data_IF_479547093432
#
_entry.id   IF_479547093432
#
_cell.length_a   1.000
_cell.length_b   1.000
_cell.length_c   1.000
_cell.angle_alpha   90.00
_cell.angle_beta   90.00
_cell.angle_gamma   90.00
#
_symmetry.space_group_name_H-M   'P 1'
#
loop_
_entity.id
_entity.type
_entity.pdbx_description
1 polymer ?
#
# COMPACT_ATOMS: atom_id res chain seq x y z
N UNK A 1 -24.93 15.36 -0.53
CA UNK A 1 -23.44 14.84 -0.02
C UNK A 1 -22.98 14.37 -1.03
N UNK A 2 -21.36 15.30 -1.45
CA UNK A 2 -20.56 14.59 -2.73
C UNK A 2 -19.38 15.63 -2.43
N UNK A 3 -18.76 15.34 -1.26
CA UNK A 3 -17.49 15.98 -1.01
C UNK A 3 -16.39 14.62 -1.13
N UNK A 4 -16.87 13.59 -1.17
CA UNK A 4 -15.82 12.77 -1.47
C UNK A 4 -14.72 12.32 -2.49
N UNK A 5 -15.23 12.61 -3.55
CA UNK A 5 -14.89 11.99 -4.75
C UNK A 5 -13.64 13.26 -5.39
N UNK A 6 -13.95 14.73 -4.45
CA UNK A 6 -12.50 15.57 -5.36
C UNK A 6 -11.31 15.29 -4.04
N UNK A 7 -11.70 15.15 -2.88
CA UNK A 7 -10.13 14.53 -2.13
C UNK A 7 -9.64 13.56 -2.13
N UNK A 8 -10.27 12.53 -2.65
CA UNK A 8 -9.23 11.56 -2.63
C UNK A 8 -9.14 11.27 -4.34
N UNK A 9 -9.00 11.92 -5.53
CA UNK A 9 -8.40 11.97 -6.25
C UNK A 9 -7.18 13.18 -6.12
N UNK A 10 -7.66 13.99 -5.17
CA UNK A 10 -6.77 15.09 -5.32
C UNK A 10 -4.88 14.32 -4.15
N UNK A 11 -6.06 13.82 -3.20
CA UNK A 11 -5.05 12.75 -2.14
C UNK A 11 -4.11 11.57 -3.28
N UNK A 12 -5.02 10.91 -4.13
CA UNK A 12 -3.58 9.85 -4.72
C UNK A 12 -3.47 10.69 -5.33
N UNK A 13 -3.37 11.68 -6.36
CA UNK A 13 -2.56 12.55 -6.96
C UNK A 13 -1.07 13.32 -6.30
N UNK A 14 -1.62 13.62 -4.77
CA UNK A 14 -0.45 14.19 -4.21
C UNK A 14 0.25 13.26 -4.08
N UNK A 15 0.25 12.05 -3.33
CA UNK A 15 1.52 10.76 -3.42
C UNK A 15 1.52 10.55 -4.62
N UNK A 16 1.43 10.95 -5.81
CA UNK A 16 2.02 10.26 -6.96
C UNK A 16 2.91 11.30 -7.38
N UNK A 17 2.62 12.65 -6.98
CA UNK A 17 3.56 13.89 -7.37
C UNK A 17 4.03 14.40 -6.51
N UNK A 18 3.88 14.55 -5.05
CA UNK A 18 4.83 14.82 -4.02
C UNK A 18 5.92 13.41 -3.46
N UNK A 19 5.43 12.16 -3.68
CA UNK A 19 6.32 11.33 -3.01
C UNK A 19 5.95 10.54 -1.95
N UNK A 20 6.18 9.38 -1.19
CA UNK A 20 5.41 8.97 -0.23
C UNK A 20 5.95 9.84 1.35
N UNK A 21 7.09 10.42 1.49
CA UNK A 21 7.35 11.45 2.04
C UNK A 21 6.99 12.44 2.48
N UNK A 22 6.66 13.23 1.68
CA UNK A 22 5.75 14.76 1.65
C UNK A 22 4.55 14.22 1.92
N UNK A 23 3.75 12.93 1.37
CA UNK A 23 2.26 12.48 1.38
C UNK A 23 2.06 12.13 3.06
N UNK A 24 3.39 11.85 3.51
CA UNK A 24 3.46 11.21 5.22
C UNK A 24 3.09 13.02 5.92
N UNK A 25 3.77 13.51 5.93
CA UNK A 25 3.57 14.76 7.00
C UNK A 25 2.57 16.09 6.51
N UNK A 26 2.08 15.75 5.09
CA UNK A 26 0.79 16.23 4.33
C UNK A 26 -0.52 15.60 5.59
N UNK A 27 -0.32 14.07 5.59
CA UNK A 27 -1.58 13.61 6.49
C UNK A 27 -0.86 13.87 8.25
N UNK A 28 0.04 13.90 8.40
CA UNK A 28 -0.09 14.29 9.88
C UNK A 28 -0.34 15.80 10.10
N UNK A 29 -0.46 16.71 9.26
CA UNK A 29 -1.06 18.09 9.31
C UNK A 29 -2.39 18.13 9.33
N UNK A 30 -3.18 16.78 8.25
CA UNK A 30 -4.65 16.41 8.11
C UNK A 30 -4.83 15.00 8.28
N UNK A 31 -5.00 14.49 9.89
CA UNK A 31 -4.93 13.24 10.20
C UNK A 31 -6.74 12.56 9.78
N UNK A 32 -6.41 12.34 8.86
CA UNK A 32 -7.64 11.36 8.29
C UNK A 32 -7.89 9.77 7.94
N UNK A 33 -8.31 8.97 8.13
CA UNK A 33 -8.07 7.49 8.04
C UNK A 33 -8.08 7.26 6.57
N UNK A 34 -8.73 7.47 5.34
CA UNK A 34 -8.25 7.10 4.14
C UNK A 34 -7.41 7.70 3.15
N UNK A 35 -6.66 8.97 4.17
CA UNK A 35 -5.03 9.22 3.69
C UNK A 35 -3.99 8.30 4.00
N UNK A 36 -4.29 7.99 5.41
CA UNK A 36 -3.28 6.86 5.59
C UNK A 36 -3.97 5.71 5.22
N UNK A 37 -4.99 5.45 4.65
CA UNK A 37 -4.71 4.30 3.54
C UNK A 37 -4.28 4.05 2.67
N UNK A 38 -4.40 5.25 1.67
CA UNK A 38 -3.82 5.64 0.39
C UNK A 38 -2.50 5.80 0.37
N UNK A 39 -1.77 6.17 1.61
CA UNK A 39 -0.69 6.63 1.95
C UNK A 39 0.06 5.21 1.92
N UNK A 40 -0.41 4.08 3.12
CA UNK A 40 -0.05 2.45 2.86
C UNK A 40 -0.04 1.44 1.62
N UNK A 41 -1.58 2.15 0.79
CA UNK A 41 -1.30 1.60 -0.68
C UNK A 41 -0.24 1.39 -1.78
N UNK A 42 0.18 3.15 -1.38
CA UNK A 42 1.09 3.78 -2.29
C UNK A 42 2.52 2.73 -1.79
N UNK A 43 2.52 2.91 -0.71
CA UNK A 43 3.65 2.46 -0.28
C UNK A 43 3.93 0.98 -0.32
N UNK A 44 3.26 0.18 -0.14
CA UNK A 44 3.43 -1.35 -0.80
C UNK A 44 3.54 -1.50 -2.37
N UNK A 45 3.18 -0.76 -3.16
CA UNK A 45 3.62 -0.63 -4.35
C UNK A 45 5.16 -0.26 -5.01
N UNK A 46 5.88 0.37 -3.68
CA UNK A 46 6.82 0.80 -4.11
C UNK A 46 7.98 -0.37 -2.93
N UNK A 47 7.01 -1.54 -2.23
CA UNK A 47 7.86 -2.50 -1.68
C UNK A 47 8.12 -1.55 -0.12
N UNK A 48 7.83 -0.28 0.30
CA UNK A 48 8.19 0.30 1.32
C UNK A 48 7.07 -0.41 2.89
N UNK A 49 7.76 -1.46 3.49
CA UNK A 49 6.91 -2.21 3.93
C UNK A 49 7.26 -1.06 5.46
N UNK A 50 8.16 -0.26 5.37
CA UNK A 50 8.43 0.38 7.17
C UNK A 50 7.24 1.33 6.95
N UNK A 51 7.04 2.53 5.79
CA UNK A 51 5.97 3.43 5.68
C UNK A 51 4.44 2.75 5.78
N UNK A 52 4.54 1.70 4.56
CA UNK A 52 3.20 1.00 5.14
C UNK A 52 2.98 0.43 6.19
N UNK A 53 3.52 -0.11 7.00
CA UNK A 53 3.07 -0.54 8.20
C UNK A 53 2.70 0.53 9.80
N UNK A 54 3.69 1.83 9.50
CA UNK A 54 3.20 2.75 10.10
C UNK A 54 1.54 3.63 9.83
N UNK A 55 1.78 3.41 8.59
CA UNK A 55 0.43 4.03 7.80
C UNK A 55 -0.81 3.04 8.39
N UNK A 56 -0.58 1.66 8.67
CA UNK A 56 -1.75 1.23 8.71
C UNK A 56 -2.08 1.20 10.64
N UNK A 57 -0.84 1.33 10.77
CA UNK A 57 -1.13 1.54 12.47
C UNK A 57 -1.83 2.95 12.92
N UNK A 58 -1.70 3.50 12.12
CA UNK A 58 -2.60 4.99 12.27
C UNK A 58 -3.74 4.60 11.80
N UNK A 59 -4.09 4.27 10.91
CA UNK A 59 -5.70 3.39 9.91
C UNK A 59 -6.07 2.62 11.34
N UNK A 60 -5.32 2.06 12.20
CA UNK A 60 -6.00 0.83 12.84
C UNK A 60 -6.21 -0.36 11.85
N UNK A 61 -5.82 -0.29 10.91
CA UNK A 61 -6.08 -1.16 9.70
C UNK A 61 -5.16 -2.87 10.25
N UNK A 62 -5.41 -3.72 11.22
CA UNK A 62 -5.15 -4.80 11.52
C UNK A 62 -5.06 -5.96 10.29
N UNK A 63 -5.76 -5.80 9.46
CA UNK A 63 -5.17 -6.87 8.50
C UNK A 63 -4.69 -6.65 7.67
N UNK A 64 -4.26 -5.03 7.16
CA UNK A 64 -3.04 -4.65 6.94
C UNK A 64 -1.61 -5.04 7.47
N UNK A 65 -1.64 -4.55 8.90
CA UNK A 65 -0.20 -4.85 9.52
C UNK A 65 -0.35 -6.03 9.57
N UNK A 66 -1.35 -7.09 9.61
CA UNK A 66 -0.97 -8.81 9.63
C UNK A 66 -0.25 -8.75 7.78
N UNK A 67 -0.76 -7.96 7.23
CA UNK A 67 -0.47 -8.52 5.49
C UNK A 67 1.12 -8.18 5.79
N UNK A 68 1.59 -7.02 6.30
CA UNK A 68 2.67 -5.86 6.16
C UNK A 68 3.53 -7.29 6.68
N UNK A 69 3.62 -7.67 7.98
CA UNK A 69 4.49 -8.50 8.51
C UNK A 69 4.80 -9.92 7.63
N UNK A 70 3.73 -10.27 7.23
CA UNK A 70 3.71 -11.68 6.54
C UNK A 70 4.50 -11.34 5.37
N UNK A 71 4.71 -9.76 4.68
CA UNK A 71 5.39 -9.58 3.44
C UNK A 71 7.17 -9.87 3.92
N UNK A 72 7.09 -8.63 5.32
CA UNK A 72 8.46 -9.01 5.65
C UNK A 72 8.85 -10.01 6.13
N UNK A 73 8.67 -11.40 6.25
CA UNK A 73 8.80 -12.55 6.43
C UNK A 73 9.64 -13.65 5.19
N UNK A 74 8.21 -13.12 3.69
CA UNK A 74 9.39 -13.63 2.70
C UNK A 74 10.38 -13.10 2.06
N UNK A 75 11.51 -13.67 2.01
CA UNK A 75 12.89 -13.49 1.59
C UNK A 75 12.84 -13.12 -0.03
N UNK A 76 12.07 -13.95 -0.94
CA UNK A 76 11.69 -13.13 -2.14
C UNK A 76 11.10 -11.77 -2.50
N UNK A 77 11.65 -10.55 -3.26
CA UNK A 77 11.30 -9.66 -3.22
C UNK A 77 10.01 -9.96 -4.50
N UNK A 78 10.37 -11.05 -5.36
CA UNK A 78 9.22 -11.52 -6.58
C UNK A 78 7.91 -12.12 -5.57
N UNK A 79 7.89 -12.90 -4.62
CA UNK A 79 7.08 -12.84 -3.68
C UNK A 79 5.98 -12.50 -3.11
N UNK A 80 6.80 -10.69 -2.52
CA UNK A 80 6.32 -9.86 -2.00
C UNK A 80 5.71 -9.38 -2.71
N UNK A 81 5.94 -8.70 -4.13
CA UNK A 81 5.41 -8.17 -5.43
C UNK A 81 4.15 -9.45 -5.61
N UNK A 82 4.22 -10.65 -5.81
CA UNK A 82 2.97 -11.31 -5.69
C UNK A 82 1.58 -10.71 -4.99
N UNK A 83 2.18 -11.34 -3.64
CA UNK A 83 1.38 -10.94 -2.44
C UNK A 83 0.82 -9.70 -2.70
N UNK A 84 1.08 -8.77 -2.90
CA UNK A 84 1.04 -7.45 -2.65
C UNK A 84 -0.46 -6.83 -4.08
N UNK A 85 0.07 -7.66 -5.72
CA UNK A 85 -0.32 -7.78 -6.26
C UNK A 85 -2.21 -8.22 -6.16
N UNK A 86 -1.93 -9.54 -5.46
CA UNK A 86 -3.04 -10.56 -4.94
C UNK A 86 -3.61 -9.69 -4.02
N UNK A 87 -3.32 -8.94 -3.24
CA UNK A 87 -3.98 -8.05 -2.19
C UNK A 87 -4.68 -6.87 -2.75
N UNK A 88 -4.17 -6.05 -3.93
CA UNK A 88 -4.80 -5.14 -4.80
C UNK A 88 -6.07 -5.72 -5.91
N UNK A 89 -6.51 -7.47 -5.42
CA UNK A 89 -7.61 -8.35 -6.14
C UNK A 89 -6.95 -8.70 -7.63
N UNK A 90 -5.49 -8.15 -8.27
CA UNK A 90 -5.06 -8.80 -9.50
C UNK A 90 -4.82 -10.11 -9.39
N UNK A 91 -5.69 -10.69 -8.85
CA UNK A 91 -5.57 -12.73 -8.99
C UNK A 91 -4.77 -13.13 -10.32
N UNK A 92 -5.01 -13.09 -11.12
CA UNK A 92 -4.38 -13.39 -12.49
C UNK A 92 -2.99 -12.62 -12.91
N UNK A 93 -2.57 -11.45 -12.42
CA UNK A 93 -1.44 -11.32 -12.76
C UNK A 93 -0.68 -11.69 -11.47
N UNK A 94 -1.12 -11.97 -10.35
CA UNK A 94 0.06 -12.47 -9.53
C UNK A 94 0.37 -14.31 -9.56
N UNK A 95 -0.97 -14.84 -10.17
CA UNK A 95 -0.84 -16.53 -10.26
C UNK A 95 0.18 -15.89 -10.89
N UNK A 96 0.29 -15.55 -12.28
CA UNK A 96 1.46 -15.67 -12.98
C UNK A 96 2.62 -15.41 -12.88
N UNK A 97 2.75 -14.55 -11.90
CA UNK A 97 4.35 -14.54 -10.89
C UNK A 97 4.35 -15.65 -10.25
N UNK A 98 3.55 -16.44 -9.62
CA UNK A 98 3.88 -17.60 -8.72
C UNK A 98 4.23 -18.67 -9.68
N UNK A 99 3.66 -19.00 -11.41
CA UNK A 99 4.11 -19.35 -11.98
C UNK A 99 5.31 -19.61 -12.48
N UNK A 100 5.67 -18.50 -12.61
CA UNK A 100 7.05 -18.26 -13.20
C UNK A 100 8.45 -18.37 -12.22
N UNK A 101 7.62 -17.86 -10.58
CA UNK A 101 8.75 -18.03 -9.80
C UNK A 101 8.52 -20.21 -9.57
N UNK A 102 7.55 -20.84 -9.35
CA UNK A 102 8.02 -22.05 -9.34
C UNK A 102 8.73 -23.03 -10.76
N UNK A 103 8.98 -22.24 -11.64
CA UNK A 103 9.53 -22.68 -12.87
C UNK A 103 10.96 -22.97 -13.56
N UNK A 104 11.78 -22.24 -12.02
CA UNK A 104 12.78 -21.80 -12.01
C UNK A 104 13.52 -22.40 -10.72
#
# INVERSE_FOLDING_TARGET
MNFEIRSLRDSRALIEKVGIEDASQFIEDNPHPRLWRLLAEAALQKLDLYTAQQAFVRCKDYQGIKFVKRLGNLQSEAMKQAEIIAYFGRFEEAERMYLDMDRR
#
